data_IF_650023616577
#
_entry.id   IF_650023616577
#
_cell.length_a   1.000
_cell.length_b   1.000
_cell.length_c   1.000
_cell.angle_alpha   90.00
_cell.angle_beta   90.00
_cell.angle_gamma   90.00
#
_symmetry.space_group_name_H-M   'P 1'
#
loop_
_entity.id
_entity.type
_entity.pdbx_description
1 polymer ?
#
# COMPACT_ATOMS: atom_id res chain seq x y z
N UNK A 1 28.61 0.12 -1.16
CA UNK A 1 27.83 -0.65 -0.16
C UNK A 1 26.32 -0.26 -0.64
N UNK A 2 25.43 -0.89 0.02
CA UNK A 2 24.08 -0.59 -0.30
C UNK A 2 23.85 0.03 1.03
N UNK A 3 22.93 1.30 1.44
CA UNK A 3 22.26 1.59 2.50
C UNK A 3 21.30 0.63 2.99
N UNK A 4 21.15 1.27 4.39
CA UNK A 4 19.69 0.05 4.75
C UNK A 4 18.69 0.27 4.13
N UNK A 5 18.38 1.86 3.43
CA UNK A 5 17.44 1.91 2.92
C UNK A 5 17.21 1.59 1.35
N UNK A 6 18.41 1.21 0.76
CA UNK A 6 18.34 0.49 -0.20
C UNK A 6 18.26 -0.90 -0.54
N UNK A 7 18.54 -1.63 0.76
CA UNK A 7 18.50 -2.89 1.15
C UNK A 7 16.96 -3.04 1.52
N UNK A 8 16.04 -2.44 2.14
CA UNK A 8 14.52 -2.31 2.56
C UNK A 8 13.61 -2.20 1.06
N UNK A 9 13.98 -1.01 0.59
CA UNK A 9 13.25 -0.75 -0.69
C UNK A 9 13.34 -1.95 -1.84
N UNK A 10 14.86 -2.75 -1.94
CA UNK A 10 14.48 -3.77 -2.85
C UNK A 10 14.58 -5.30 -2.05
N UNK A 11 13.71 -5.50 -1.06
CA UNK A 11 13.11 -6.41 -0.35
C UNK A 11 13.82 -7.19 0.29
N UNK A 12 15.31 -6.98 0.50
CA UNK A 12 16.88 -7.42 0.99
C UNK A 12 16.61 -7.53 2.08
N UNK A 13 17.20 -8.48 3.04
CA UNK A 13 16.71 -8.00 4.93
C UNK A 13 17.99 -6.95 5.30
N UNK A 14 17.73 -6.25 5.79
CA UNK A 14 18.09 -4.98 6.46
C UNK A 14 17.73 -4.79 7.96
N UNK A 15 18.11 -3.61 8.66
CA UNK A 15 18.11 -3.34 9.65
C UNK A 15 17.22 -2.03 10.10
N UNK A 16 16.14 -2.15 11.08
CA UNK A 16 15.21 -1.26 10.94
C UNK A 16 15.31 -0.22 12.11
N UNK A 17 16.72 -0.61 12.80
CA UNK A 17 17.02 0.61 13.42
C UNK A 17 18.00 1.31 13.14
N UNK A 18 18.10 1.46 11.74
CA UNK A 18 19.22 2.27 11.33
C UNK A 18 19.06 3.44 11.44
N UNK A 19 19.70 4.69 11.46
CA UNK A 19 19.32 5.93 11.84
C UNK A 19 18.53 6.51 11.11
N UNK A 20 18.94 6.44 9.59
CA UNK A 20 18.33 7.13 8.62
C UNK A 20 16.62 6.20 8.45
N UNK A 21 16.78 5.62 8.88
CA UNK A 21 15.44 4.35 8.52
C UNK A 21 14.18 5.19 10.03
N UNK A 22 14.71 5.50 10.96
CA UNK A 22 14.18 6.03 11.69
C UNK A 22 14.17 7.80 11.77
N UNK A 23 15.09 8.53 11.27
CA UNK A 23 14.47 9.43 10.99
C UNK A 23 13.66 9.64 9.72
N UNK A 24 13.31 9.10 8.87
CA UNK A 24 12.39 8.71 7.74
C UNK A 24 10.93 8.34 8.31
N UNK A 25 11.30 7.04 9.19
CA UNK A 25 9.82 6.72 9.85
C UNK A 25 9.11 8.41 10.75
N UNK A 26 10.19 8.78 11.72
CA UNK A 26 9.84 9.89 12.57
C UNK A 26 9.03 11.23 11.58
N UNK A 27 9.66 11.47 10.37
CA UNK A 27 9.47 12.51 9.58
C UNK A 27 7.99 11.76 8.69
N UNK A 28 7.88 10.82 8.93
CA UNK A 28 6.74 10.37 8.17
C UNK A 28 5.43 10.48 9.38
N UNK A 29 5.59 10.18 10.13
CA UNK A 29 4.75 10.17 11.80
C UNK A 29 4.28 11.71 12.08
N UNK A 30 5.44 12.76 11.23
CA UNK A 30 5.08 14.05 11.55
C UNK A 30 3.79 14.06 10.43
N UNK A 31 4.05 13.86 9.24
CA UNK A 31 3.44 14.22 7.99
C UNK A 31 2.21 13.23 8.22
N UNK A 32 2.33 12.44 8.79
CA UNK A 32 0.83 11.62 9.03
C UNK A 32 -0.17 12.58 9.73
N UNK A 33 0.18 12.49 11.13
CA UNK A 33 0.00 13.65 12.05
C UNK A 33 -1.20 14.44 11.77
N UNK A 34 0.13 15.39 10.47
CA UNK A 34 -0.25 16.60 9.77
C UNK A 34 -1.54 16.41 9.18
N UNK A 35 -1.72 15.61 8.49
CA UNK A 35 -2.65 14.95 7.45
C UNK A 35 -3.80 14.74 8.04
N UNK A 36 -3.74 13.94 9.21
CA UNK A 36 -5.17 13.18 9.71
C UNK A 36 -5.92 14.03 10.75
N UNK A 37 -5.14 15.75 11.07
CA UNK A 37 -5.61 16.89 11.87
C UNK A 37 -6.20 17.65 10.54
N UNK A 38 -5.55 17.86 9.81
CA UNK A 38 -6.28 18.32 8.73
C UNK A 38 -7.77 18.23 7.90
N UNK A 39 -8.63 19.48 8.20
CA UNK A 39 -10.08 19.06 7.55
C UNK A 39 -10.31 19.69 6.69
N UNK A 40 -9.64 20.75 6.18
CA UNK A 40 -9.46 21.11 4.53
C UNK A 40 -8.83 20.26 3.84
N UNK A 41 -9.90 19.51 3.19
CA UNK A 41 -8.85 18.50 1.99
C UNK A 41 -8.21 18.87 0.53
N UNK A 42 -8.10 20.02 0.16
CA UNK A 42 -7.08 20.58 -0.35
C UNK A 42 -6.05 20.61 0.16
N UNK A 43 -5.78 21.07 1.27
CA UNK A 43 -3.90 21.43 2.04
C UNK A 43 -4.15 19.83 2.34
N UNK A 44 -5.02 18.85 2.98
CA UNK A 44 -4.73 17.58 2.89
C UNK A 44 -3.67 16.83 1.97
N UNK A 45 -4.48 17.12 0.83
CA UNK A 45 -3.79 16.38 -0.26
C UNK A 45 -2.53 17.20 -0.52
N UNK A 46 -2.25 18.49 -0.52
CA UNK A 46 -1.04 19.18 -0.57
C UNK A 46 0.49 18.52 0.01
N UNK A 47 -0.27 17.96 1.59
CA UNK A 47 0.11 17.41 2.76
C UNK A 47 0.85 16.12 2.20
N UNK A 48 0.38 15.41 1.47
CA UNK A 48 0.36 13.48 0.63
C UNK A 48 1.19 14.00 -0.57
N UNK A 49 0.83 15.00 -1.14
CA UNK A 49 1.36 15.36 -2.54
C UNK A 49 3.45 15.76 -2.38
N UNK A 50 3.43 16.62 -1.54
CA UNK A 50 4.52 16.98 -0.59
C UNK A 50 5.26 15.53 -0.13
N UNK A 51 4.54 14.30 0.41
CA UNK A 51 5.33 13.36 0.98
C UNK A 51 5.52 11.82 0.65
N UNK A 52 4.02 11.64 -0.56
CA UNK A 52 4.58 9.96 -1.18
C UNK A 52 5.07 10.56 -2.21
N UNK A 53 5.75 9.16 -2.74
CA UNK A 53 6.77 8.94 -3.76
C UNK A 53 6.45 9.77 -4.90
N UNK A 54 5.19 9.48 -5.13
CA UNK A 54 4.43 10.46 -6.53
C UNK A 54 2.57 10.11 -6.40
N UNK A 55 2.08 10.79 -6.66
CA UNK A 55 0.76 10.75 -7.39
C UNK A 55 0.45 11.41 -8.20
N UNK A 56 -0.90 11.06 -8.98
CA UNK A 56 -1.49 11.66 -9.88
C UNK A 56 -1.96 13.25 -9.51
N UNK A 57 -3.05 13.87 -10.43
CA UNK A 57 -2.97 15.32 -9.92
C UNK A 57 -4.09 15.23 -9.18
N UNK A 58 -5.55 14.58 -9.57
CA UNK A 58 -6.19 14.05 -8.66
C UNK A 58 -6.32 13.13 -7.85
N UNK A 59 -6.53 13.14 -6.49
CA UNK A 59 -6.70 12.12 -5.35
C UNK A 59 -7.29 12.69 -4.16
N UNK A 60 -7.89 11.79 -3.54
CA UNK A 60 -8.75 12.13 -2.36
C UNK A 60 -8.59 11.01 -1.18
N UNK A 61 -8.25 10.80 -0.10
CA UNK A 61 -7.71 10.28 1.02
C UNK A 61 -8.29 10.47 2.02
N UNK A 62 -9.72 9.97 2.37
CA UNK A 62 -10.21 9.93 3.98
C UNK A 62 -8.92 10.35 4.88
N UNK A 63 -8.96 11.15 6.24
CA UNK A 63 -8.12 11.04 7.19
C UNK A 63 -8.27 9.92 7.67
N UNK A 64 -7.19 9.12 9.13
CA UNK A 64 -6.94 8.12 9.89
C UNK A 64 -6.26 7.16 8.88
N UNK A 65 -5.31 7.94 8.13
CA UNK A 65 -4.30 7.34 7.23
C UNK A 65 -3.57 6.69 8.40
N UNK A 66 -3.01 5.15 7.99
CA UNK A 66 -1.71 4.74 8.36
C UNK A 66 -0.24 4.09 7.89
N UNK A 67 1.07 5.09 7.61
CA UNK A 67 1.92 4.20 6.86
C UNK A 67 3.18 4.35 8.00
N UNK A 68 4.10 3.43 7.19
CA UNK A 68 5.65 3.27 7.91
C UNK A 68 6.27 4.85 7.35
N UNK A 69 6.29 5.32 6.15
CA UNK A 69 6.98 6.09 5.54
C UNK A 69 6.81 7.23 4.82
N UNK A 70 5.34 6.67 3.77
CA UNK A 70 4.85 7.61 3.06
C UNK A 70 5.71 7.50 1.34
N UNK A 71 6.94 7.77 1.73
CA UNK A 71 8.44 8.00 0.60
C UNK A 71 8.33 6.77 -0.21
N UNK A 72 7.66 5.57 0.15
CA UNK A 72 7.37 4.64 -1.11
C UNK A 72 6.23 3.82 -1.86
N UNK A 73 5.29 4.78 -1.37
CA UNK A 73 3.46 4.88 -1.80
C UNK A 73 3.71 5.76 -2.83
N UNK A 74 3.53 5.17 -3.77
CA UNK A 74 2.89 5.68 -5.39
C UNK A 74 1.68 5.65 -5.98
N UNK A 75 0.95 6.77 -6.23
CA UNK A 75 -0.65 6.31 -6.73
C UNK A 75 -0.87 6.81 -7.58
N UNK A 76 -1.81 6.06 -8.64
CA UNK A 76 -2.11 6.98 -9.74
C UNK A 76 -3.06 8.01 -10.02
N UNK A 77 -3.26 8.34 -11.51
CA UNK A 77 -4.62 9.25 -11.67
C UNK A 77 -5.82 9.24 -10.95
N UNK A 78 -6.95 9.66 -10.28
CA UNK A 78 -8.20 9.75 -9.39
C UNK A 78 -8.44 8.89 -8.28
N UNK A 79 -6.72 8.35 -7.79
CA UNK A 79 -7.06 7.32 -6.84
C UNK A 79 -8.09 8.24 -5.91
N UNK A 80 -8.87 7.20 -4.95
CA UNK A 80 -10.12 7.23 -4.14
C UNK A 80 -9.35 6.49 -2.76
N UNK A 81 -9.35 6.93 -1.88
CA UNK A 81 -9.58 6.12 -0.56
C UNK A 81 -10.68 6.50 0.66
N UNK A 82 -11.28 5.57 1.17
CA UNK A 82 -12.18 5.77 2.24
C UNK A 82 -11.35 5.86 3.23
N UNK A 83 -12.28 5.73 4.70
CA UNK A 83 -11.75 6.04 6.30
C UNK A 83 -10.84 4.82 6.54
N UNK A 84 -9.67 5.25 7.35
CA UNK A 84 -9.13 3.89 8.00
C UNK A 84 -7.94 3.52 6.49
N UNK A 85 -7.44 3.78 5.96
CA UNK A 85 -6.59 3.60 4.95
C UNK A 85 -5.22 3.02 5.72
N UNK A 86 -4.38 1.42 5.95
CA UNK A 86 -3.70 1.33 6.38
C UNK A 86 -2.66 0.76 5.05
N UNK A 87 -0.98 1.91 4.37
CA UNK A 87 -0.36 0.98 3.73
C UNK A 87 1.10 1.12 4.58
N UNK A 88 1.94 -0.16 4.78
CA UNK A 88 2.78 -0.38 6.16
C UNK A 88 3.88 -0.49 4.29
N UNK A 89 4.77 0.72 4.14
CA UNK A 89 5.58 0.43 3.16
C UNK A 89 6.83 0.76 3.41
N UNK A 90 7.48 -0.45 3.90
CA UNK A 90 8.86 -0.94 3.65
C UNK A 90 9.57 -0.91 2.41
N UNK A 91 8.52 -1.67 1.66
CA UNK A 91 8.82 -2.18 0.46
C UNK A 91 7.81 -0.77 -0.75
N UNK A 92 7.68 -1.03 -1.78
CA UNK A 92 7.48 0.35 -2.58
C UNK A 92 6.17 -0.38 -2.78
N UNK A 93 4.89 0.48 -2.51
CA UNK A 93 3.40 0.09 -2.84
C UNK A 93 2.61 1.20 -3.92
N UNK A 94 2.88 0.62 -5.51
CA UNK A 94 2.34 1.15 -6.62
C UNK A 94 0.90 0.47 -6.86
N UNK A 95 0.10 1.64 -6.87
CA UNK A 95 -1.18 1.59 -7.22
C UNK A 95 -1.76 2.63 -8.85
N UNK A 96 -2.16 1.80 -9.26
CA UNK A 96 -2.65 2.42 -10.94
C UNK A 96 -3.55 3.61 -10.91
N UNK A 97 -4.32 4.25 -11.97
CA UNK A 97 -5.15 4.70 -12.25
C UNK A 97 -6.63 4.67 -11.66
N UNK A 98 -7.51 5.38 -11.42
CA UNK A 98 -8.65 5.55 -10.83
C UNK A 98 -9.06 4.30 -9.67
N UNK A 99 -8.40 3.96 -9.08
CA UNK A 99 -8.11 3.04 -8.27
C UNK A 99 -9.13 3.43 -6.60
N UNK A 100 -10.36 3.04 -6.26
CA UNK A 100 -11.05 3.08 -5.22
C UNK A 100 -11.04 2.16 -4.62
N UNK A 101 -10.95 2.42 -3.42
CA UNK A 101 -10.32 1.86 -1.80
C UNK A 101 -11.37 1.97 -0.67
N UNK A 102 -12.14 0.97 -0.20
CA UNK A 102 -13.25 1.08 0.48
C UNK A 102 -12.43 0.75 2.36
N UNK A 103 -13.57 1.01 3.15
CA UNK A 103 -12.89 1.70 4.38
C UNK A 103 -11.82 0.48 4.72
N UNK A 104 -11.29 0.83 6.07
CA UNK A 104 -10.41 -0.04 6.47
C UNK A 104 -9.71 -1.41 5.74
N UNK A 105 -9.01 -1.10 4.64
CA UNK A 105 -8.13 -1.45 3.53
C UNK A 105 -6.75 -2.00 4.35
N UNK A 106 -6.17 -2.53 4.17
CA UNK A 106 -4.65 -2.57 4.48
C UNK A 106 -3.92 -3.24 2.87
N UNK A 107 -2.44 -2.65 3.12
CA UNK A 107 -1.61 -3.11 1.90
C UNK A 107 -0.11 -3.42 2.69
N UNK A 108 0.39 -4.30 3.17
CA UNK A 108 1.24 -4.58 3.89
C UNK A 108 2.24 -5.21 3.20
N UNK A 109 3.83 -4.83 3.00
CA UNK A 109 4.57 -4.77 2.39
C UNK A 109 5.63 -5.46 3.61
N UNK A 110 5.56 -4.97 4.88
CA UNK A 110 6.53 -5.85 5.32
C UNK A 110 6.70 -7.31 5.78
N UNK A 111 7.97 -8.29 5.65
CA UNK A 111 7.66 -9.62 6.58
C UNK A 111 8.79 -9.58 7.39
N UNK A 112 8.61 -11.08 8.59
CA UNK A 112 9.57 -11.70 9.39
C UNK A 112 10.07 -12.92 8.78
N UNK A 113 11.18 -13.55 9.53
CA UNK A 113 11.82 -14.47 9.14
C UNK A 113 10.33 -15.59 10.09
N UNK A 114 10.39 -16.86 9.22
CA UNK A 114 9.44 -17.59 9.91
C UNK A 114 9.84 -18.49 11.46
N UNK A 115 11.45 -18.54 10.82
CA UNK A 115 12.11 -18.98 12.47
C UNK A 115 12.31 -17.94 13.49
N UNK A 116 11.85 -18.92 14.32
CA UNK A 116 11.46 -17.84 15.81
C UNK A 116 13.20 -17.11 16.01
N UNK A 117 14.11 -17.55 16.18
CA UNK A 117 15.22 -17.19 16.43
C UNK A 117 16.02 -15.89 15.63
N UNK A 118 15.77 -16.30 14.13
CA UNK A 118 16.04 -15.29 13.01
C UNK A 118 15.03 -14.04 13.21
N UNK A 119 13.57 -14.47 13.69
CA UNK A 119 12.81 -13.33 13.59
C UNK A 119 13.59 -12.18 14.82
N UNK A 120 13.53 -12.78 16.25
CA UNK A 120 13.94 -12.10 16.99
C UNK A 120 15.29 -11.62 17.13
N UNK A 121 16.32 -11.78 15.78
CA UNK A 121 17.29 -10.88 15.77
C UNK A 121 17.01 -9.54 15.36
N UNK A 122 15.88 -9.09 15.04
CA UNK A 122 15.66 -7.47 14.89
C UNK A 122 15.98 -8.03 13.42
N UNK A 123 16.45 -8.67 12.64
CA UNK A 123 16.37 -8.72 10.83
C UNK A 123 14.46 -8.46 9.89
N UNK A 124 14.75 -7.57 9.53
CA UNK A 124 13.45 -7.34 8.39
C UNK A 124 13.64 -7.97 6.95
N UNK A 125 12.66 -7.70 6.48
CA UNK A 125 12.38 -7.63 4.98
C UNK A 125 10.72 -7.70 4.49
N UNK A 126 11.08 -7.20 2.87
CA UNK A 126 9.60 -7.15 2.80
C UNK A 126 9.52 -7.37 1.23
N UNK A 127 8.48 -7.20 0.48
CA UNK A 127 8.01 -7.18 -0.91
C UNK A 127 7.11 -6.35 -1.85
N UNK A 128 7.53 -5.64 -2.50
CA UNK A 128 6.59 -4.62 -2.72
C UNK A 128 5.50 -5.37 -3.37
N UNK A 129 4.14 -4.04 -3.28
CA UNK A 129 3.10 -4.63 -4.46
C UNK A 129 2.63 -3.91 -5.15
N UNK A 130 2.17 -4.16 -6.27
CA UNK A 130 1.69 -3.69 -7.60
C UNK A 130 0.39 -4.04 -7.62
N UNK A 131 -0.49 -2.73 -8.16
CA UNK A 131 -2.19 -3.09 -8.86
C UNK A 131 -1.78 -2.01 -9.56
N UNK A 132 -2.93 -2.74 -11.16
CA UNK A 132 -2.77 -1.95 -11.90
C UNK A 132 -3.96 -1.13 -12.04
N UNK A 133 -4.69 -0.85 -13.08
CA UNK A 133 -5.94 0.42 -13.08
C UNK A 133 -7.33 0.06 -12.73
N UNK A 134 -7.78 1.08 -12.23
CA UNK A 134 -9.22 0.20 -12.19
C UNK A 134 -9.71 -0.61 -11.08
N UNK A 135 -8.39 -0.68 -10.15
CA UNK A 135 -8.56 -1.35 -8.73
C UNK A 135 -9.55 -1.00 -7.70
N UNK A 136 -10.56 -1.74 -7.70
CA UNK A 136 -11.71 -1.48 -6.23
C UNK A 136 -11.57 -2.51 -5.30
N UNK A 137 -11.46 -2.42 -4.14
CA UNK A 137 -11.19 -2.56 -2.97
C UNK A 137 -12.81 -2.58 -2.20
N UNK A 138 -13.49 -3.47 -1.92
CA UNK A 138 -14.08 -3.85 -1.05
C UNK A 138 -13.80 -3.29 0.56
N UNK A 139 -14.71 -2.62 1.57
CA UNK A 139 -14.00 -2.66 2.80
C UNK A 139 -13.38 -3.91 3.40
N UNK A 140 -12.49 -3.22 4.34
CA UNK A 140 -11.28 -4.64 4.98
C UNK A 140 -11.10 -5.88 4.20
N UNK A 141 -10.35 -4.88 2.88
CA UNK A 141 -9.26 -5.79 2.11
C UNK A 141 -7.73 -5.73 2.06
N UNK A 142 -7.49 -6.86 2.56
CA UNK A 142 -5.53 -6.75 3.27
C UNK A 142 -4.90 -7.24 1.82
N UNK A 143 -4.12 -6.73 1.22
CA UNK A 143 -3.15 -7.38 0.34
C UNK A 143 -1.37 -7.58 1.06
N UNK A 144 -1.25 -8.86 0.97
CA UNK A 144 -0.08 -9.04 1.41
C UNK A 144 1.01 -8.80 0.54
N UNK A 145 2.45 -9.19 1.03
CA UNK A 145 3.98 -8.81 0.85
C UNK A 145 3.80 -9.36 -1.16
N UNK A 146 4.58 -9.17 -1.82
CA UNK A 146 4.45 -9.10 -3.00
C UNK A 146 2.88 -9.81 -4.31
N UNK A 147 2.11 -9.20 -3.83
CA UNK A 147 0.89 -9.28 -4.42
C UNK A 147 1.50 -8.49 -5.58
N UNK A 148 1.18 -9.44 -6.72
CA UNK A 148 0.59 -7.97 -8.03
C UNK A 148 -0.71 -8.93 -8.66
N UNK A 149 -1.64 -7.01 -9.07
CA UNK A 149 -2.39 -7.33 -9.44
C UNK A 149 -2.50 -6.35 -11.20
N UNK A 150 -3.09 -7.05 -11.96
CA UNK A 150 -3.46 -6.76 -13.29
C UNK A 150 -4.28 -5.69 -12.72
N UNK A 151 -5.04 -5.19 -14.23
CA UNK A 151 -5.99 -3.89 -14.21
C UNK A 151 -7.67 -4.69 -14.17
N UNK A 152 -8.27 -3.39 -13.60
CA UNK A 152 -9.95 -4.11 -13.43
C UNK A 152 -10.16 -4.98 -12.42
N UNK A 153 -9.17 -5.16 -11.65
CA UNK A 153 -9.22 -6.22 -10.48
C UNK A 153 -10.11 -5.65 -9.60
N UNK A 154 -11.54 -6.40 -9.02
CA UNK A 154 -12.41 -6.01 -8.01
C UNK A 154 -11.65 -7.53 -6.89
N UNK A 155 -11.65 -6.76 -5.85
CA UNK A 155 -12.13 -7.34 -4.41
C UNK A 155 -12.80 -7.07 -3.73
N UNK A 156 -13.84 -8.27 -3.40
CA UNK A 156 -15.14 -8.29 -2.59
C UNK A 156 -14.30 -8.08 -0.84
N UNK A 157 -15.49 -7.44 -0.35
CA UNK A 157 -15.09 -7.22 1.06
C UNK A 157 -14.38 -8.16 2.02
N UNK A 158 -13.89 -7.78 2.87
CA UNK A 158 -12.83 -9.12 3.22
C UNK A 158 -11.90 -9.89 3.06
N UNK A 159 -11.69 -9.63 1.93
CA UNK A 159 -10.61 -10.35 1.05
C UNK A 159 -9.80 -10.52 1.44
N UNK A 160 -8.53 -11.23 1.57
CA UNK A 160 -7.09 -11.61 1.91
C UNK A 160 -6.58 -12.23 0.66
N UNK A 161 -5.42 -11.57 -0.02
CA UNK A 161 -5.20 -11.47 -1.18
C UNK A 161 -3.54 -11.63 -0.73
N UNK A 162 -3.55 -12.73 -0.96
CA UNK A 162 -2.33 -13.81 -0.43
C UNK A 162 -1.34 -14.14 -2.32
N UNK A 163 -2.17 -13.90 -3.12
CA UNK A 163 -0.83 -14.22 -4.57
C UNK A 163 -1.33 -13.52 -5.36
N UNK A 164 -0.81 -13.32 -6.66
CA UNK A 164 -1.20 -12.20 -7.79
C UNK A 164 -1.86 -12.60 -8.60
N UNK A 165 -2.41 -12.19 -8.95
CA UNK A 165 -3.88 -12.39 -9.96
C UNK A 165 -3.89 -11.27 -11.36
N UNK A 166 -4.21 -12.25 -12.76
CA UNK A 166 -4.20 -11.35 -13.87
C UNK A 166 -5.37 -10.20 -13.66
N UNK A 167 -5.58 -9.44 -14.90
CA UNK A 167 -6.63 -8.17 -15.37
C UNK A 167 -7.94 -9.03 -15.31
N UNK A 168 -9.12 -8.46 -15.07
CA UNK A 168 -10.46 -8.62 -15.29
C UNK A 168 -10.73 -9.45 -14.47
N UNK A 169 -10.58 -9.83 -13.06
CA UNK A 169 -11.19 -10.72 -12.30
C UNK A 169 -11.55 -10.18 -10.85
N UNK A 170 -13.14 -10.82 -10.44
CA UNK A 170 -13.22 -10.63 -9.12
C UNK A 170 -12.91 -11.59 -8.51
N UNK A 171 -12.16 -10.81 -7.00
CA UNK A 171 -11.35 -11.93 -6.02
C UNK A 171 -12.15 -11.74 -4.45
N UNK A 172 -12.76 -13.05 -3.96
CA UNK A 172 -13.21 -12.98 -2.78
C UNK A 172 -12.21 -13.76 -1.81
N UNK A 173 -12.92 -13.91 -0.51
CA UNK A 173 -12.91 -14.73 0.27
C UNK A 173 -11.32 -14.88 1.02
N UNK A 174 -10.84 -15.16 2.16
CA UNK A 174 -9.68 -15.28 3.09
C UNK A 174 -9.05 -16.42 2.70
N UNK A 175 -8.08 -17.15 2.45
CA UNK A 175 -7.24 -16.85 1.25
C UNK A 175 -8.45 -15.96 0.02
N UNK A 176 -8.24 -15.17 -0.53
CA UNK A 176 -9.15 -14.63 -1.94
C UNK A 176 -8.53 -15.59 -2.80
N UNK A 177 -9.96 -15.78 -3.62
CA UNK A 177 -9.84 -16.52 -5.18
C UNK A 177 -10.53 -15.51 -6.03
N UNK A 178 -10.26 -15.90 -6.96
CA UNK A 178 -11.31 -15.99 -8.38
C UNK A 178 -12.47 -16.43 -8.53
N UNK A 179 -13.21 -15.57 -8.06
CA UNK A 179 -15.07 -15.82 -8.15
C UNK A 179 -15.68 -15.48 -9.25
N UNK A 180 -15.62 -14.62 -10.39
CA UNK A 180 -15.86 -14.47 -11.56
C UNK A 180 -14.74 -13.54 -12.28
N UNK A 181 -15.02 -13.85 -13.57
CA UNK A 181 -14.50 -13.15 -15.13
C UNK A 181 -15.48 -11.83 -15.12
N UNK A 182 -14.26 -10.32 -15.40
CA UNK A 182 -15.60 -9.30 -15.01
C UNK A 182 -15.41 -9.19 -17.36
N UNK A 183 -16.32 -9.18 -17.88
CA UNK A 183 -16.63 -9.02 -19.40
C UNK A 183 -16.03 -7.68 -19.51
N UNK A 184 -14.64 -7.48 -19.89
CA UNK A 184 -14.68 -6.18 -20.27
C UNK A 184 -15.34 -5.84 -21.92
N UNK A 185 -16.34 -5.00 -22.03
CA UNK A 185 -16.81 -4.40 -23.36
C UNK A 185 -15.73 -3.79 -24.09
N UNK A 186 -15.07 -4.16 -24.83
CA UNK A 186 -14.17 -3.44 -26.47
C UNK A 186 -14.87 -2.76 -26.53
N UNK A 187 -13.49 -1.47 -26.35
CA UNK A 187 -13.72 -0.11 -26.67
C UNK A 187 -14.03 -0.10 -28.60
#
# INVERSE_FOLDING_TARGET
MKTEYQKMIAGEPYHPFDPDLRFLAQTARQKQAAFNEEVDPVKGMEIIKGWFGSTGENLYINTRLMVDYGVNIHLGENFYSNWNLTMLDVCPITIGDNAMIGPNCQFLTPLHPLDPDERNSGLEFGKPITIGKNFWAGGGVIVLPGVTLGDNVVAGAGAVITKSFGDNVVLAGNPARVIKEIPVKGN
#
